data_IF_611248803940
#
_entry.id   IF_611248803940
#
_cell.length_a   1.000
_cell.length_b   1.000
_cell.length_c   1.000
_cell.angle_alpha   90.00
_cell.angle_beta   90.00
_cell.angle_gamma   90.00
#
_symmetry.space_group_name_H-M   'P 1'
#
loop_
_entity.id
_entity.type
_entity.pdbx_description
1 polymer ?
#
# COMPACT_ATOMS: atom_id res chain seq x y z
N UNK A 1 -18.96 33.09 -14.72
CA UNK A 1 -18.47 32.05 -14.72
C UNK A 1 -19.48 31.52 -13.10
N UNK A 2 -19.57 30.63 -13.81
CA UNK A 2 -21.22 29.79 -12.03
C UNK A 2 -20.10 29.49 -11.40
N UNK A 3 -20.81 29.99 -10.02
CA UNK A 3 -19.86 29.53 -8.48
C UNK A 3 -21.25 28.78 -8.10
N UNK A 4 -22.16 27.81 -8.74
CA UNK A 4 -22.55 26.84 -8.15
C UNK A 4 -21.21 25.79 -8.17
N UNK A 5 -20.99 25.03 -9.04
CA UNK A 5 -20.24 24.15 -9.14
C UNK A 5 -18.93 23.96 -8.52
N UNK A 6 -18.26 25.31 -7.85
CA UNK A 6 -17.08 25.17 -7.05
C UNK A 6 -17.68 25.51 -5.43
N UNK A 7 -18.93 25.89 -5.28
CA UNK A 7 -19.82 25.23 -3.87
C UNK A 7 -20.27 24.09 -4.10
N UNK A 8 -20.23 23.71 -4.85
CA UNK A 8 -20.71 22.13 -4.77
C UNK A 8 -19.55 21.22 -4.38
N UNK A 9 -18.14 21.45 -5.22
CA UNK A 9 -17.18 20.83 -5.01
C UNK A 9 -16.32 20.84 -3.54
N UNK A 10 -16.58 22.37 -2.63
CA UNK A 10 -16.55 22.54 -1.87
C UNK A 10 -16.83 21.73 -0.26
N UNK A 11 -18.46 22.03 -0.55
CA UNK A 11 -19.27 21.12 0.43
C UNK A 11 -18.85 19.53 0.04
N UNK A 12 -18.68 19.01 -0.86
CA UNK A 12 -18.44 17.83 -0.99
C UNK A 12 -17.17 17.18 -0.52
N UNK A 13 -15.42 18.20 -0.73
CA UNK A 13 -14.92 17.86 -0.72
C UNK A 13 -14.79 18.10 1.48
N UNK A 14 -15.31 18.96 1.73
CA UNK A 14 -15.76 19.21 3.42
C UNK A 14 -16.44 17.99 3.99
N UNK A 15 -17.00 17.37 3.27
CA UNK A 15 -18.00 15.94 3.93
C UNK A 15 -16.76 14.63 3.61
N UNK A 16 -15.53 14.71 2.57
CA UNK A 16 -14.83 13.85 2.77
C UNK A 16 -13.32 13.78 3.83
N UNK A 17 -13.53 15.25 3.89
CA UNK A 17 -11.88 15.23 5.07
C UNK A 17 -12.59 15.82 6.34
N UNK A 18 -14.16 15.94 6.79
CA UNK A 18 -14.65 15.71 8.08
C UNK A 18 -14.84 14.28 8.42
N UNK A 19 -13.84 13.43 8.61
CA UNK A 19 -13.49 12.16 9.41
C UNK A 19 -13.56 12.62 11.22
N UNK A 20 -14.24 12.19 11.85
CA UNK A 20 -13.94 12.65 13.27
C UNK A 20 -12.68 11.93 13.60
N UNK A 21 -12.34 12.83 14.66
CA UNK A 21 -10.68 12.45 15.43
C UNK A 21 -10.75 10.45 15.68
N UNK A 22 -11.71 10.18 16.22
CA UNK A 22 -12.31 9.07 16.51
C UNK A 22 -12.16 7.63 15.29
N UNK A 23 -12.91 8.45 14.36
CA UNK A 23 -12.62 7.21 13.04
C UNK A 23 -11.24 7.65 12.14
N UNK A 24 -10.63 8.45 12.43
CA UNK A 24 -9.33 8.82 12.05
C UNK A 24 -8.06 7.92 13.03
N UNK A 25 -7.95 7.97 14.37
CA UNK A 25 -7.48 7.17 15.09
C UNK A 25 -7.64 5.85 14.92
N UNK A 26 -8.81 5.19 15.01
CA UNK A 26 -9.49 3.87 14.57
C UNK A 26 -8.58 3.34 13.30
N UNK A 27 -8.94 4.19 11.94
CA UNK A 27 -8.53 3.65 10.72
C UNK A 27 -6.84 4.06 11.17
N UNK A 28 -5.96 4.34 11.71
CA UNK A 28 -4.55 4.85 11.84
C UNK A 28 -4.11 2.72 12.50
N UNK A 29 -5.10 2.77 13.20
CA UNK A 29 -4.41 1.50 14.59
C UNK A 29 -5.34 0.20 13.39
N UNK A 30 -6.12 0.19 12.93
CA UNK A 30 -6.06 -0.89 11.78
C UNK A 30 -5.32 -0.75 11.18
N UNK A 31 -4.62 0.21 10.36
CA UNK A 31 -3.07 0.20 8.95
C UNK A 31 -2.32 -0.38 9.88
N UNK A 32 -2.32 -0.29 11.03
CA UNK A 32 -1.16 -0.17 12.10
C UNK A 32 -0.74 -1.64 12.17
N UNK A 33 -2.07 -2.71 12.60
CA UNK A 33 -1.69 -3.37 12.79
C UNK A 33 -2.19 -4.90 11.33
N UNK A 34 -2.70 -4.27 10.75
CA UNK A 34 -2.26 -5.17 9.57
C UNK A 34 -1.02 -4.96 8.68
N UNK A 35 0.01 -3.40 8.76
CA UNK A 35 0.88 -3.45 8.43
C UNK A 35 2.32 -4.33 9.32
N UNK A 36 1.93 -4.67 10.71
CA UNK A 36 2.28 -5.58 11.92
C UNK A 36 1.99 -7.23 11.08
N UNK A 37 0.98 -7.46 10.53
CA UNK A 37 0.70 -8.79 10.31
C UNK A 37 1.32 -8.79 9.23
N UNK A 38 1.09 -8.21 8.05
CA UNK A 38 2.07 -8.37 7.10
C UNK A 38 3.72 -8.71 7.16
N UNK A 39 4.16 -7.84 8.20
CA UNK A 39 5.40 -7.62 8.23
C UNK A 39 5.93 -9.32 8.59
N UNK A 40 5.04 -9.61 9.67
CA UNK A 40 5.48 -11.25 10.49
C UNK A 40 5.28 -12.09 9.40
N UNK A 41 4.50 -12.12 8.39
CA UNK A 41 4.04 -12.82 7.59
C UNK A 41 4.45 -13.34 5.97
N UNK A 42 4.90 -11.50 5.74
CA UNK A 42 5.29 -11.68 4.33
C UNK A 42 6.95 -11.20 4.29
N UNK A 43 8.06 -11.80 5.15
CA UNK A 43 9.59 -10.88 5.79
C UNK A 43 9.99 -11.60 4.86
N UNK A 44 9.58 -13.12 4.03
CA UNK A 44 10.30 -13.61 3.53
C UNK A 44 10.52 -13.49 2.18
N UNK A 45 11.24 -14.47 1.20
CA UNK A 45 11.79 -14.47 -0.18
C UNK A 45 10.68 -15.54 -0.85
N UNK A 46 10.16 -16.54 0.19
CA UNK A 46 9.63 -18.01 -0.33
C UNK A 46 8.01 -17.05 -0.08
N UNK A 47 7.74 -16.36 0.57
CA UNK A 47 6.48 -15.87 0.74
C UNK A 47 5.88 -15.06 -0.08
N UNK A 48 7.43 -13.98 -0.89
CA UNK A 48 6.78 -13.18 -2.12
C UNK A 48 6.68 -14.02 -3.13
N UNK A 49 7.05 -15.32 -3.24
CA UNK A 49 6.86 -16.20 -4.50
C UNK A 49 5.51 -16.94 -4.58
N UNK A 50 4.95 -16.96 -3.47
CA UNK A 50 3.72 -17.61 -3.04
C UNK A 50 2.98 -16.68 -3.47
N UNK A 51 2.70 -15.52 -2.70
CA UNK A 51 1.97 -14.39 -3.15
C UNK A 51 1.91 -13.99 -4.56
N UNK A 52 2.67 -14.13 -5.21
CA UNK A 52 3.18 -13.34 -6.49
C UNK A 52 1.92 -14.27 -7.61
N UNK A 53 2.84 -15.41 -7.24
CA UNK A 53 1.72 -16.62 -7.88
C UNK A 53 0.17 -16.95 -7.56
N UNK A 54 0.29 -16.20 -6.95
CA UNK A 54 -1.47 -16.11 -6.26
C UNK A 54 -1.94 -15.29 -6.92
N UNK A 55 -1.59 -14.05 -6.28
CA UNK A 55 -2.40 -11.95 -6.50
C UNK A 55 -1.90 -12.09 -8.23
N UNK A 56 -0.92 -12.41 -8.70
CA UNK A 56 -0.05 -11.67 -10.01
C UNK A 56 -0.60 -12.52 -11.19
N UNK A 57 -0.15 -13.94 -10.75
CA UNK A 57 -0.12 -15.45 -11.99
C UNK A 57 -2.26 -16.09 -11.92
N UNK A 58 -2.05 -16.51 -10.78
CA UNK A 58 -3.20 -17.01 -10.79
C UNK A 58 -4.85 -16.06 -10.14
N UNK A 59 -4.06 -14.54 -10.07
CA UNK A 59 -5.15 -13.40 -9.68
C UNK A 59 -6.39 -13.64 -8.99
N UNK A 60 -6.31 -14.66 -7.67
CA UNK A 60 -6.99 -15.11 -6.90
C UNK A 60 -7.47 -13.52 -6.13
N UNK A 61 -8.59 -13.39 -5.64
CA UNK A 61 -8.86 -12.57 -5.03
C UNK A 61 -9.10 -12.09 -3.41
N UNK A 62 -8.64 -11.39 -2.79
CA UNK A 62 -8.50 -11.26 -1.49
C UNK A 62 -8.96 -10.27 -0.73
N UNK A 63 -10.01 -10.54 0.14
CA UNK A 63 -11.04 -9.62 0.73
C UNK A 63 -10.24 -8.93 2.18
N UNK A 64 -9.00 -9.16 2.16
CA UNK A 64 -8.04 -8.27 2.86
C UNK A 64 -7.60 -7.40 1.97
N UNK A 65 -6.91 -6.06 2.24
CA UNK A 65 -6.38 -5.05 1.16
C UNK A 65 -4.86 -5.80 1.59
N UNK A 66 -3.71 -5.75 0.50
CA UNK A 66 -2.77 -5.41 0.63
C UNK A 66 -1.90 -4.46 1.39
N UNK A 67 -1.25 -3.87 2.25
CA UNK A 67 -0.93 -2.90 1.91
C UNK A 67 0.09 -2.17 0.87
N UNK A 68 0.31 -1.12 0.47
CA UNK A 68 0.98 -0.60 -0.87
C UNK A 68 2.51 -1.48 -1.15
N UNK A 69 3.80 -1.11 0.03
CA UNK A 69 4.64 -1.48 0.89
C UNK A 69 4.70 -3.06 0.70
N UNK A 70 4.22 -3.63 0.68
CA UNK A 70 4.26 -5.19 0.75
C UNK A 70 4.50 -5.55 -1.02
N UNK A 71 3.02 -5.08 -1.27
CA UNK A 71 2.67 -5.24 -3.05
C UNK A 71 3.89 -4.89 -3.84
N UNK A 72 4.15 -3.93 -3.35
CA UNK A 72 5.09 -3.28 -4.40
C UNK A 72 6.48 -4.09 -4.28
N UNK A 73 7.19 -4.63 -3.11
CA UNK A 73 8.07 -5.40 -2.97
C UNK A 73 7.85 -6.95 -3.51
N UNK A 74 6.66 -7.70 -3.23
CA UNK A 74 6.26 -8.64 -4.03
C UNK A 74 6.07 -8.95 -5.73
N UNK A 75 5.67 -8.24 -6.27
CA UNK A 75 5.74 -7.33 -7.73
C UNK A 75 7.14 -7.21 -7.96
N UNK A 76 8.11 -6.41 -7.66
CA UNK A 76 9.42 -6.38 -7.73
C UNK A 76 10.23 -7.91 -8.01
N UNK A 77 9.78 -8.17 -6.59
CA UNK A 77 10.31 -10.15 -6.55
C UNK A 77 9.98 -10.91 -7.58
N UNK A 78 8.30 -10.51 -7.94
CA UNK A 78 8.11 -11.50 -8.95
C UNK A 78 8.48 -11.11 -10.60
N UNK A 79 8.89 -9.97 -10.84
CA UNK A 79 9.08 -9.54 -12.19
C UNK A 79 10.92 -10.09 -12.08
N UNK A 80 11.47 -9.66 -11.44
CA UNK A 80 13.04 -10.26 -11.06
C UNK A 80 13.09 -11.80 -11.87
N UNK A 81 12.45 -12.80 -10.93
CA UNK A 81 12.09 -13.83 -11.57
C UNK A 81 11.72 -13.69 -12.83
N UNK A 82 10.53 -13.51 -12.87
CA UNK A 82 10.03 -13.81 -14.59
C UNK A 82 11.07 -13.46 -15.85
N UNK A 83 12.57 -12.07 -15.07
CA UNK A 83 13.35 -11.86 -15.98
C UNK A 83 12.58 -10.60 -17.03
N UNK A 84 11.68 -9.85 -16.39
CA UNK A 84 11.20 -8.65 -16.79
C UNK A 84 11.48 -7.29 -16.14
N UNK A 85 12.49 -7.66 -14.83
CA UNK A 85 12.91 -6.41 -14.36
C UNK A 85 14.11 -6.07 -14.98
N UNK A 86 14.71 -5.26 -15.07
CA UNK A 86 15.69 -4.69 -15.86
C UNK A 86 16.78 -5.05 -14.81
N UNK A 87 18.13 -5.80 -15.21
CA UNK A 87 19.29 -6.33 -14.88
C UNK A 87 19.97 -4.79 -14.64
N UNK A 88 20.46 -4.66 -12.85
CA UNK A 88 21.12 -4.10 -12.29
C UNK A 88 20.47 -2.73 -11.82
N UNK A 89 19.03 -2.35 -11.65
CA UNK A 89 18.81 -1.70 -11.17
C UNK A 89 17.51 -2.10 -9.74
N UNK A 90 18.63 -1.33 -9.18
CA UNK A 90 17.59 -1.41 -7.82
C UNK A 90 15.98 -0.71 -7.39
N UNK A 91 15.05 -1.29 -6.81
CA UNK A 91 13.95 -0.17 -5.98
C UNK A 91 14.66 0.68 -5.58
N UNK A 92 13.78 1.84 -5.46
CA UNK A 92 14.10 2.72 -5.05
C UNK A 92 13.59 2.66 -3.43
N UNK A 93 13.85 3.01 -2.70
CA UNK A 93 13.66 2.43 -0.71
C UNK A 93 12.57 2.83 -0.74
N UNK A 94 11.28 2.61 -0.15
CA UNK A 94 10.61 2.64 0.83
C UNK A 94 10.17 4.19 1.19
N UNK A 95 9.01 5.02 0.84
CA UNK A 95 8.96 6.11 1.46
C UNK A 95 8.99 6.46 2.91
N UNK A 96 8.63 5.17 3.63
CA UNK A 96 8.32 5.24 5.21
C UNK A 96 10.17 5.15 6.02
N UNK A 97 10.99 4.50 5.21
CA UNK A 97 12.66 4.48 6.06
C UNK A 97 13.08 5.50 5.74
N UNK A 98 13.20 7.20 5.42
CA UNK A 98 12.95 8.17 5.93
C UNK A 98 13.19 8.91 7.15
N UNK A 99 12.14 8.57 7.80
CA UNK A 99 11.70 9.28 8.80
C UNK A 99 12.75 9.07 9.99
N UNK A 100 13.45 7.34 9.62
CA UNK A 100 13.71 6.78 11.14
C UNK A 100 15.31 7.38 11.18
N UNK A 101 16.01 8.19 10.03
CA UNK A 101 17.05 8.60 10.19
C UNK A 101 17.00 10.40 10.66
N UNK A 102 16.16 11.24 10.98
CA UNK A 102 16.00 12.09 11.36
C UNK A 102 15.71 12.36 12.69
N UNK A 103 16.09 11.62 14.08
CA UNK A 103 16.14 11.43 15.19
C UNK A 103 17.33 11.34 15.80
#
# INVERSE_FOLDING_TARGET
MSKEGEQAWHARRQQWIQASKETLETKKQEAHELNDWYNDHLSTQKHFDMFYKTFVVKRVQSNKPVPLRFAVKMLIHGWKEDGTWPKGMEAPPPSDEEEDKLL
#
